data_IF_498894225360
#
_entry.id   IF_498894225360
#
_cell.length_a   1.000
_cell.length_b   1.000
_cell.length_c   1.000
_cell.angle_alpha   90.00
_cell.angle_beta   90.00
_cell.angle_gamma   90.00
#
_symmetry.space_group_name_H-M   'P 1'
#
loop_
_entity.id
_entity.type
_entity.pdbx_description
1 polymer ?
#
# COMPACT_ATOMS: atom_id res chain seq x y z
N UNK A 1 14.87 -29.13 -30.65
CA UNK A 1 15.92 -28.95 -29.61
C UNK A 1 15.52 -28.12 -28.69
N UNK A 2 15.29 -28.18 -27.50
CA UNK A 2 14.53 -27.09 -26.06
C UNK A 2 15.68 -26.61 -25.85
N UNK A 3 15.22 -25.63 -25.19
CA UNK A 3 16.35 -24.03 -25.39
C UNK A 3 17.50 -24.58 -25.47
N UNK A 4 18.58 -23.98 -24.33
CA UNK A 4 17.76 -24.03 -23.03
C UNK A 4 18.72 -22.67 -22.57
N UNK A 5 18.38 -22.21 -21.51
CA UNK A 5 19.15 -20.93 -21.27
C UNK A 5 19.95 -20.84 -20.26
N UNK A 6 21.36 -20.66 -20.24
CA UNK A 6 22.50 -20.91 -19.31
C UNK A 6 22.24 -19.57 -18.08
N UNK A 7 21.85 -20.20 -16.68
CA UNK A 7 21.71 -18.73 -15.67
C UNK A 7 22.95 -18.37 -14.85
N UNK A 8 24.19 -18.94 -15.56
CA UNK A 8 25.17 -17.92 -16.08
C UNK A 8 25.45 -17.04 -16.78
N UNK A 9 24.92 -16.77 -17.48
CA UNK A 9 24.97 -15.86 -18.81
C UNK A 9 23.89 -14.62 -17.96
N UNK A 10 23.04 -14.54 -17.19
CA UNK A 10 22.13 -13.54 -16.75
C UNK A 10 22.97 -12.85 -16.18
N UNK A 11 23.16 -11.63 -16.14
CA UNK A 11 24.28 -10.25 -15.94
C UNK A 11 23.15 -9.51 -14.79
N UNK A 12 22.12 -9.76 -14.34
CA UNK A 12 21.38 -8.97 -13.56
C UNK A 12 21.40 -9.89 -12.48
N UNK A 13 21.94 -9.29 -11.22
CA UNK A 13 22.23 -10.54 -10.29
C UNK A 13 20.77 -10.61 -9.35
N UNK A 14 19.87 -9.89 -9.18
CA UNK A 14 18.19 -10.12 -8.49
C UNK A 14 18.14 -10.76 -9.61
N UNK A 15 17.89 -10.89 -10.85
CA UNK A 15 16.94 -11.88 -12.00
C UNK A 15 17.60 -13.05 -11.62
N UNK A 16 19.26 -13.38 -11.91
CA UNK A 16 19.78 -15.05 -11.57
C UNK A 16 19.60 -15.51 -10.27
N UNK A 17 19.38 -14.61 -9.16
CA UNK A 17 18.79 -14.95 -7.90
C UNK A 17 17.90 -15.91 -8.11
N UNK A 18 16.79 -14.81 -8.57
CA UNK A 18 15.31 -15.90 -8.71
C UNK A 18 15.35 -16.74 -9.93
N UNK A 19 15.99 -16.98 -10.78
CA UNK A 19 16.15 -17.90 -11.78
C UNK A 19 16.78 -19.31 -11.05
N UNK A 20 17.57 -19.14 -10.11
CA UNK A 20 18.17 -19.90 -9.48
C UNK A 20 17.53 -20.70 -8.18
N UNK A 21 16.34 -19.87 -8.03
CA UNK A 21 15.41 -20.21 -7.08
C UNK A 21 14.20 -21.35 -8.20
N UNK A 22 14.21 -20.81 -9.23
CA UNK A 22 12.92 -21.37 -10.34
C UNK A 22 13.63 -23.07 -10.87
N UNK A 23 14.94 -22.95 -11.07
CA UNK A 23 15.42 -24.00 -11.72
C UNK A 23 15.06 -25.76 -10.51
N UNK A 24 15.26 -26.89 -11.53
CA UNK A 24 15.33 -28.08 -10.62
C UNK A 24 16.51 -27.89 -9.90
N UNK A 25 16.87 -28.24 -8.59
CA UNK A 25 17.86 -28.41 -7.66
C UNK A 25 19.22 -29.00 -8.66
N UNK A 26 18.77 -30.53 -8.87
CA UNK A 26 19.74 -30.90 -9.33
C UNK A 26 20.57 -30.74 -11.39
N UNK A 27 19.89 -30.05 -11.60
CA UNK A 27 19.96 -29.82 -13.10
C UNK A 27 21.24 -28.63 -13.49
N UNK A 28 22.15 -29.55 -13.80
CA UNK A 28 23.33 -28.93 -14.49
C UNK A 28 23.75 -29.57 -16.45
N UNK A 29 24.28 -28.15 -16.57
CA UNK A 29 24.93 -28.59 -18.09
C UNK A 29 25.79 -28.06 -18.18
N UNK A 30 26.60 -28.78 -19.43
CA UNK A 30 27.56 -27.59 -19.97
C UNK A 30 26.97 -26.84 -21.34
N UNK A 31 27.16 -25.70 -21.71
CA UNK A 31 26.76 -25.04 -22.46
C UNK A 31 27.79 -24.57 -23.46
N UNK A 32 27.82 -25.53 -25.00
CA UNK A 32 28.87 -25.30 -26.01
C UNK A 32 28.63 -23.61 -26.48
N UNK A 33 27.71 -23.23 -26.22
CA UNK A 33 27.66 -21.22 -26.83
C UNK A 33 28.23 -20.79 -25.87
N UNK A 34 28.65 -20.79 -24.88
CA UNK A 34 29.04 -19.84 -23.76
C UNK A 34 30.11 -20.21 -22.95
N UNK A 35 30.66 -21.53 -22.64
CA UNK A 35 31.44 -22.77 -22.59
C UNK A 35 30.87 -22.47 -20.72
N UNK A 36 29.93 -22.32 -20.18
CA UNK A 36 29.55 -22.05 -18.69
C UNK A 36 28.76 -23.82 -18.37
N UNK A 37 29.53 -24.17 -17.11
CA UNK A 37 28.36 -25.62 -16.64
C UNK A 37 27.68 -24.92 -15.68
N UNK A 38 26.47 -24.98 -15.90
CA UNK A 38 25.58 -24.51 -15.04
C UNK A 38 24.27 -24.84 -15.03
N UNK A 39 23.45 -24.33 -13.87
CA UNK A 39 21.95 -24.46 -13.96
C UNK A 39 21.17 -23.83 -15.08
N UNK A 40 19.89 -24.06 -15.70
CA UNK A 40 19.45 -23.71 -16.72
C UNK A 40 17.72 -23.43 -16.83
N UNK A 41 17.27 -22.37 -17.55
CA UNK A 41 15.58 -22.58 -17.40
C UNK A 41 15.12 -22.65 -18.63
N UNK A 42 13.72 -23.92 -18.98
CA UNK A 42 12.81 -24.09 -19.51
C UNK A 42 12.26 -22.93 -20.08
N UNK A 43 11.02 -22.95 -21.28
CA UNK A 43 9.97 -22.52 -21.06
C UNK A 43 8.92 -21.76 -20.20
N UNK A 44 8.89 -22.47 -19.01
CA UNK A 44 8.21 -22.12 -18.44
C UNK A 44 8.83 -21.24 -16.99
N UNK A 45 10.12 -21.75 -16.65
CA UNK A 45 10.86 -21.17 -15.56
C UNK A 45 10.93 -19.83 -16.37
N UNK A 46 10.97 -19.06 -17.97
CA UNK A 46 11.55 -18.12 -18.02
C UNK A 46 9.90 -17.36 -18.00
N UNK A 47 8.98 -17.98 -18.66
CA UNK A 47 8.13 -17.11 -18.26
C UNK A 47 7.58 -16.79 -16.82
N UNK A 48 7.47 -17.24 -16.01
CA UNK A 48 7.74 -16.89 -14.43
C UNK A 48 8.77 -16.40 -14.04
N UNK A 49 9.81 -16.54 -14.73
CA UNK A 49 11.29 -15.70 -13.89
C UNK A 49 11.04 -13.99 -14.55
N UNK A 50 10.48 -13.90 -15.56
CA UNK A 50 9.68 -12.65 -16.48
C UNK A 50 8.95 -11.79 -15.44
N UNK A 51 7.80 -12.49 -15.28
CA UNK A 51 6.65 -12.42 -14.68
C UNK A 51 6.51 -11.76 -13.09
N UNK A 52 8.02 -12.62 -12.22
CA UNK A 52 7.82 -12.21 -10.78
C UNK A 52 8.96 -11.35 -11.10
N UNK A 53 9.90 -11.02 -11.83
CA UNK A 53 11.00 -10.02 -11.68
C UNK A 53 10.31 -8.68 -12.52
N UNK A 54 9.76 -8.69 -13.84
CA UNK A 54 9.60 -7.39 -14.51
C UNK A 54 7.94 -7.12 -13.97
N UNK A 55 6.89 -8.03 -13.50
CA UNK A 55 5.62 -7.06 -13.30
C UNK A 55 5.54 -7.21 -11.54
N UNK A 56 6.02 -8.39 -11.12
CA UNK A 56 5.57 -8.74 -9.37
C UNK A 56 6.55 -8.26 -8.63
N UNK A 57 7.59 -7.75 -9.27
CA UNK A 57 8.92 -6.87 -8.91
C UNK A 57 8.83 -5.48 -8.90
N UNK A 58 7.94 -4.55 -10.18
CA UNK A 58 7.77 -3.73 -10.58
C UNK A 58 6.71 -2.62 -9.47
N UNK A 59 6.20 -3.13 -9.05
CA UNK A 59 5.37 -2.78 -7.67
C UNK A 59 5.72 -1.39 -6.73
N UNK A 60 5.53 0.02 -6.62
CA UNK A 60 5.74 0.70 -6.15
C UNK A 60 5.51 0.83 -4.59
N UNK A 61 6.67 0.79 -3.76
CA UNK A 61 5.89 1.13 -2.19
C UNK A 61 5.45 1.86 -1.94
N UNK A 62 4.99 3.38 -2.68
CA UNK A 62 4.60 4.30 -1.69
C UNK A 62 3.34 4.43 -2.79
N UNK A 63 3.09 3.35 -3.14
CA UNK A 63 1.27 3.81 -4.20
C UNK A 63 -0.05 2.87 -3.15
N UNK A 64 0.25 2.60 -2.41
CA UNK A 64 -0.63 1.61 -1.57
C UNK A 64 -1.08 0.49 -2.30
N UNK A 65 -0.98 -0.18 -3.34
CA UNK A 65 -2.04 -0.52 -4.46
C UNK A 65 -0.96 -1.61 -4.91
N UNK A 66 -1.82 -2.32 -5.60
CA UNK A 66 -0.70 -3.54 -5.99
C UNK A 66 -0.65 -3.33 -7.55
N UNK A 67 -0.16 -2.44 -8.27
CA UNK A 67 -0.04 -2.06 -9.18
C UNK A 67 1.04 -2.26 -9.91
N UNK A 68 1.80 -3.08 -10.89
CA UNK A 68 3.21 -3.17 -11.38
C UNK A 68 2.95 -1.85 -12.16
N UNK A 69 4.22 -1.31 -12.31
CA UNK A 69 5.01 -0.52 -13.68
C UNK A 69 5.24 -0.96 -15.13
N UNK A 70 5.52 -2.39 -15.05
CA UNK A 70 5.31 -2.95 -16.23
C UNK A 70 4.78 -4.15 -16.26
N UNK A 71 4.15 -4.76 -17.69
CA UNK A 71 3.37 -5.74 -17.95
C UNK A 71 4.03 -6.08 -18.97
N UNK A 72 3.97 -7.55 -19.53
CA UNK A 72 4.25 -8.09 -20.90
C UNK A 72 3.30 -8.29 -21.27
N UNK A 73 3.12 -8.03 -22.85
CA UNK A 73 2.01 -8.26 -23.91
C UNK A 73 2.05 -9.55 -24.09
N UNK A 74 0.98 -9.94 -25.04
CA UNK A 74 0.35 -11.69 -25.11
C UNK A 74 1.46 -11.80 -26.89
N UNK A 75 1.42 -10.85 -27.20
CA UNK A 75 2.66 -10.85 -28.87
C UNK A 75 2.64 -9.36 -28.77
N UNK A 76 3.86 -8.70 -29.37
CA UNK A 76 4.52 -7.92 -29.55
C UNK A 76 5.74 -7.83 -29.74
N UNK A 77 6.72 -6.82 -29.58
CA UNK A 77 8.26 -6.66 -29.43
C UNK A 77 8.14 -5.73 -27.80
N UNK A 78 9.63 -6.14 -27.12
CA UNK A 78 9.58 -5.08 -26.49
C UNK A 78 9.40 -3.12 -26.81
N UNK A 79 8.89 -3.17 -25.80
CA UNK A 79 8.79 -1.52 -25.60
C UNK A 79 9.93 -0.97 -24.88
N UNK A 80 10.54 -1.92 -24.18
CA UNK A 80 11.62 -1.09 -22.85
C UNK A 80 12.89 -1.10 -23.24
N UNK A 81 13.71 0.39 -22.70
CA UNK A 81 14.58 0.19 -22.97
C UNK A 81 15.41 0.43 -21.36
N UNK A 82 16.16 -0.40 -20.77
CA UNK A 82 16.76 -0.11 -19.12
C UNK A 82 18.00 0.97 -19.01
N UNK A 83 18.65 0.35 -20.08
CA UNK A 83 20.03 1.03 -20.14
C UNK A 83 21.24 0.64 -19.51
N UNK A 84 20.89 -0.87 -19.32
CA UNK A 84 21.60 -1.94 -18.20
C UNK A 84 21.65 -2.82 -18.69
N UNK A 85 22.41 -3.47 -17.94
CA UNK A 85 22.58 -4.86 -18.01
C UNK A 85 21.13 -5.96 -18.21
N UNK A 86 20.17 -5.30 -17.78
CA UNK A 86 18.96 -5.37 -18.48
C UNK A 86 17.88 -6.05 -19.26
N UNK A 87 19.29 -5.18 -20.42
CA UNK A 87 18.90 -5.10 -21.91
C UNK A 87 19.35 -6.11 -22.50
N UNK A 88 20.33 -6.30 -22.03
CA UNK A 88 21.15 -8.04 -22.64
C UNK A 88 20.21 -8.77 -21.99
N UNK A 89 19.87 -9.00 -20.66
CA UNK A 89 18.98 -10.23 -20.02
C UNK A 89 17.52 -10.82 -20.67
N UNK A 90 17.11 -9.47 -21.18
CA UNK A 90 16.07 -9.16 -21.97
C UNK A 90 16.15 -9.66 -23.40
N UNK A 91 17.01 -10.01 -23.89
CA UNK A 91 17.46 -10.04 -25.20
C UNK A 91 18.00 -11.52 -24.92
N UNK A 92 18.27 -12.49 -24.10
CA UNK A 92 18.81 -13.64 -23.25
C UNK A 92 17.50 -14.24 -22.89
N UNK A 93 16.72 -13.73 -22.63
CA UNK A 93 14.78 -14.13 -22.58
C UNK A 93 14.64 -14.41 -23.52
N UNK A 94 14.32 -13.48 -24.25
CA UNK A 94 13.72 -13.70 -25.63
C UNK A 94 13.85 -14.32 -26.76
N UNK A 95 15.01 -15.00 -26.37
CA UNK A 95 15.57 -16.01 -27.03
C UNK A 95 15.05 -17.40 -27.21
N UNK A 96 13.88 -17.72 -26.64
CA UNK A 96 13.07 -18.97 -26.42
C UNK A 96 11.99 -18.18 -27.43
N UNK A 97 10.66 -16.85 -26.52
CA UNK A 97 9.39 -16.08 -27.27
C UNK A 97 10.62 -14.67 -26.58
N UNK A 98 9.55 -14.07 -27.53
CA UNK A 98 9.43 -12.34 -27.44
C UNK A 98 9.12 -11.87 -26.41
N UNK A 99 9.48 -11.30 -25.43
CA UNK A 99 9.51 -10.74 -23.76
C UNK A 99 8.90 -8.91 -24.44
N UNK A 100 7.72 -9.00 -24.82
CA UNK A 100 6.89 -7.78 -25.18
C UNK A 100 6.60 -6.88 -23.75
N UNK A 101 7.76 -6.53 -23.25
CA UNK A 101 7.59 -5.54 -21.74
C UNK A 101 7.00 -4.39 -22.24
N UNK A 102 6.29 -3.82 -21.59
CA UNK A 102 5.81 -2.26 -22.02
C UNK A 102 5.40 -1.56 -20.75
N UNK A 103 5.19 0.05 -20.82
CA UNK A 103 4.90 0.56 -19.35
C UNK A 103 3.01 0.36 -19.10
N UNK A 104 2.97 -0.03 -18.24
CA UNK A 104 1.29 -0.81 -17.95
C UNK A 104 1.04 1.06 -17.15
N UNK A 105 0.18 1.35 -18.21
CA UNK A 105 -0.72 2.62 -17.40
C UNK A 105 -1.95 1.59 -16.60
N UNK A 106 -2.18 1.46 -15.20
CA UNK A 106 -2.81 0.50 -14.34
C UNK A 106 -3.77 1.21 -14.53
N UNK A 107 -5.45 0.61 -14.69
CA UNK A 107 -6.37 1.32 -14.57
C UNK A 107 -6.53 2.40 -12.93
N UNK A 108 -7.06 3.26 -12.83
CA UNK A 108 -7.11 4.49 -12.04
C UNK A 108 -7.04 3.45 -10.26
N UNK A 109 -8.03 3.15 -10.41
CA UNK A 109 -9.29 2.00 -9.03
C UNK A 109 -7.61 1.26 -8.03
N UNK A 110 -6.51 0.64 -9.27
CA UNK A 110 -5.92 -0.16 -8.59
C UNK A 110 -4.92 1.06 -7.91
N UNK A 111 -4.65 2.35 -7.92
CA UNK A 111 -3.88 3.22 -7.62
C UNK A 111 -4.39 4.46 -6.29
N UNK A 112 -6.06 3.62 -5.74
CA UNK A 112 -7.06 4.00 -5.25
C UNK A 112 -7.27 4.97 -5.61
N UNK A 113 -7.47 5.68 -6.72
CA UNK A 113 -8.12 6.38 -7.34
C UNK A 113 -9.68 6.10 -7.71
N UNK A 114 -10.71 5.98 -6.39
CA UNK A 114 -12.01 5.30 -6.63
C UNK A 114 -12.69 6.49 -6.89
N UNK A 115 -14.47 6.55 -6.90
CA UNK A 115 -15.20 8.18 -7.01
C UNK A 115 -15.25 8.44 -5.85
N UNK A 116 -15.70 7.67 -4.22
CA UNK A 116 -15.21 8.42 -3.23
C UNK A 116 -13.83 9.12 -3.08
N UNK A 117 -12.70 8.86 -3.57
CA UNK A 117 -11.55 9.61 -3.58
C UNK A 117 -11.30 10.60 -4.95
N UNK A 118 -11.79 10.59 -5.84
CA UNK A 118 -12.30 11.87 -6.77
C UNK A 118 -12.95 12.98 -6.03
N UNK A 119 -14.49 12.05 -5.56
CA UNK A 119 -15.48 13.27 -4.92
C UNK A 119 -14.31 14.05 -3.65
N UNK A 120 -13.69 13.79 -2.92
CA UNK A 120 -13.28 14.00 -1.84
C UNK A 120 -12.21 14.98 -1.88
N UNK A 121 -11.20 14.63 -2.95
CA UNK A 121 -10.08 15.03 -3.31
C UNK A 121 -9.87 15.72 -4.34
N UNK A 122 -10.38 15.90 -5.26
CA UNK A 122 -10.16 16.63 -6.90
C UNK A 122 -11.81 17.18 -6.93
N UNK A 123 -12.56 16.79 -6.82
CA UNK A 123 -13.86 17.77 -7.27
C UNK A 123 -13.95 18.31 -6.45
N UNK A 124 -13.18 18.45 -5.26
CA UNK A 124 -14.00 19.67 -4.17
C UNK A 124 -15.34 19.89 -3.27
N UNK A 125 -15.88 18.52 -3.43
CA UNK A 125 -17.57 18.32 -3.07
C UNK A 125 -17.78 19.50 -2.18
N UNK A 126 -19.27 19.77 -1.83
CA UNK A 126 -19.90 20.89 -0.83
C UNK A 126 -19.99 19.93 0.61
N UNK A 127 -19.69 21.04 1.58
CA UNK A 127 -19.79 20.11 3.29
C UNK A 127 -20.78 18.84 3.29
N UNK A 128 -21.87 19.48 2.38
CA UNK A 128 -23.39 18.70 2.50
C UNK A 128 -22.80 17.58 1.86
N UNK A 129 -22.73 17.20 0.34
CA UNK A 129 -21.71 16.21 -0.45
C UNK A 129 -20.49 15.08 0.35
N UNK A 130 -20.07 15.86 0.90
CA UNK A 130 -18.78 15.30 1.84
C UNK A 130 -19.38 14.66 2.95
N UNK A 131 -20.27 15.09 3.49
CA UNK A 131 -21.20 14.24 5.10
C UNK A 131 -21.90 12.82 4.35
N UNK A 132 -22.55 13.29 3.07
CA UNK A 132 -23.37 11.80 2.69
C UNK A 132 -22.18 11.52 2.09
N UNK A 133 -20.93 11.17 1.72
CA UNK A 133 -20.14 10.35 1.67
C UNK A 133 -18.88 9.61 2.64
N UNK A 134 -18.78 10.35 3.47
CA UNK A 134 -18.66 9.86 4.91
C UNK A 134 -19.73 8.90 5.78
N UNK A 135 -20.96 9.33 5.85
CA UNK A 135 -22.08 8.50 5.93
C UNK A 135 -22.51 7.25 5.11
N UNK A 136 -21.93 6.90 3.69
CA UNK A 136 -22.28 5.96 3.42
C UNK A 136 -20.98 4.95 3.41
N UNK A 137 -19.58 5.53 3.83
CA UNK A 137 -18.76 4.95 4.06
C UNK A 137 -18.84 4.03 5.45
N UNK A 138 -19.28 4.73 6.26
CA UNK A 138 -19.58 4.50 7.73
C UNK A 138 -20.27 3.62 7.16
N UNK A 139 -21.48 3.69 7.20
CA UNK A 139 -22.69 2.56 7.45
C UNK A 139 -22.09 1.20 6.48
N UNK A 140 -21.27 1.35 5.66
CA UNK A 140 -20.64 -0.24 4.76
C UNK A 140 -19.45 -0.39 5.72
N UNK A 141 -18.94 0.07 6.76
CA UNK A 141 -18.18 -0.48 7.65
C UNK A 141 -19.04 -1.28 9.36
N UNK A 142 -18.63 -2.66 9.65
CA UNK A 142 -18.81 -3.07 10.25
C UNK A 142 -19.10 -2.49 11.90
N UNK A 143 -19.90 -2.26 12.49
CA UNK A 143 -19.89 -2.12 14.06
C UNK A 143 -19.59 -3.36 14.72
N UNK A 144 -18.39 -2.82 15.95
CA UNK A 144 -17.81 -4.01 16.43
C UNK A 144 -18.02 -3.70 17.77
N UNK A 145 -18.12 -4.52 19.00
CA UNK A 145 -18.50 -4.25 20.19
C UNK A 145 -17.65 -5.38 21.23
N UNK A 146 -16.15 -4.26 21.57
CA UNK A 146 -15.58 -5.25 22.94
C UNK A 146 -15.85 -5.21 23.74
N UNK A 147 -16.12 -6.42 24.25
CA UNK A 147 -16.93 -6.76 25.79
C UNK A 147 -15.57 -6.55 26.94
N UNK A 148 -16.24 -5.75 28.27
CA UNK A 148 -15.78 -6.33 29.34
C UNK A 148 -14.96 -7.42 29.21
N UNK A 149 -13.20 -7.14 29.85
CA UNK A 149 -12.20 -8.50 29.74
C UNK A 149 -11.93 -8.75 28.09
N UNK A 150 -11.99 -8.41 27.16
CA UNK A 150 -11.06 -7.87 26.23
C UNK A 150 -10.28 -7.45 26.29
N UNK A 151 -8.95 -8.07 25.83
CA UNK A 151 -7.76 -7.97 25.96
C UNK A 151 -6.99 -6.65 24.77
N UNK A 152 -6.48 -5.66 25.10
CA UNK A 152 -5.75 -4.49 23.92
C UNK A 152 -4.05 -4.79 24.19
N UNK A 153 -3.39 -4.55 23.17
CA UNK A 153 -1.89 -4.51 23.74
C UNK A 153 -1.37 -2.93 23.40
N UNK A 154 -0.52 -2.30 23.87
CA UNK A 154 0.20 -1.43 23.30
C UNK A 154 2.20 -1.12 23.79
N UNK A 155 2.54 -0.91 22.69
CA UNK A 155 3.91 -0.86 22.87
C UNK A 155 4.63 0.49 23.06
N UNK A 156 5.43 1.00 24.40
CA UNK A 156 6.20 1.93 23.89
C UNK A 156 7.43 2.08 23.47
N UNK A 157 8.37 2.46 23.46
CA UNK A 157 9.98 2.30 22.63
C UNK A 157 10.59 3.61 23.36
N UNK A 158 11.87 3.39 23.97
CA UNK A 158 12.79 4.74 23.72
C UNK A 158 14.18 4.40 24.60
N UNK A 159 15.25 5.20 25.12
CA UNK A 159 16.65 4.81 25.29
C UNK A 159 16.26 4.58 26.81
N UNK A 160 15.16 4.43 27.29
CA UNK A 160 14.85 3.53 28.33
C UNK A 160 14.05 3.40 28.73
N UNK A 161 13.33 2.27 29.77
CA UNK A 161 11.72 1.97 29.71
C UNK A 161 10.97 2.94 30.98
N UNK A 162 10.22 3.30 30.19
CA UNK A 162 8.97 4.18 31.10
C UNK A 162 8.88 3.91 32.91
N UNK A 163 8.18 4.28 33.36
CA UNK A 163 8.02 3.80 34.46
C UNK A 163 6.76 3.03 34.54
N UNK A 164 6.59 2.05 35.16
CA UNK A 164 5.20 1.06 35.19
C UNK A 164 3.99 1.49 36.09
N UNK A 165 3.23 2.57 34.91
CA UNK A 165 2.50 3.37 35.43
C UNK A 165 1.28 3.48 34.27
N UNK A 166 0.02 3.50 34.71
CA UNK A 166 -1.08 3.78 33.47
C UNK A 166 -1.07 4.65 32.98
N UNK A 167 -0.85 5.81 32.79
CA UNK A 167 -0.97 6.93 32.59
C UNK A 167 0.45 7.01 31.55
N UNK A 168 1.19 6.22 31.66
CA UNK A 168 2.41 5.97 30.60
C UNK A 168 2.01 5.24 29.53
N UNK A 169 0.88 4.81 29.82
CA UNK A 169 0.69 4.03 28.10
C UNK A 169 -0.75 4.04 28.13
N UNK A 170 -1.50 5.26 28.35
CA UNK A 170 -2.63 5.78 27.92
C UNK A 170 -2.18 7.05 27.00
N UNK A 171 -3.22 7.40 26.13
CA UNK A 171 -3.26 8.55 25.01
C UNK A 171 -2.11 9.76 25.56
N UNK A 172 -1.33 9.91 24.53
CA UNK A 172 0.09 10.58 24.45
C UNK A 172 -0.79 11.82 25.36
N UNK A 173 0.03 12.33 25.84
CA UNK A 173 -0.40 13.97 26.99
C UNK A 173 -0.55 15.37 26.26
N UNK A 174 0.78 15.34 25.16
CA UNK A 174 1.36 16.11 24.28
C UNK A 174 1.23 15.20 23.18
N UNK A 175 0.13 15.24 22.16
CA UNK A 175 -0.10 14.44 21.11
C UNK A 175 0.26 15.38 19.74
N UNK A 176 1.32 14.52 18.83
CA UNK A 176 1.25 15.84 17.58
C UNK A 176 0.30 14.62 17.03
N UNK A 177 0.53 15.45 15.45
CA UNK A 177 -0.44 14.84 14.62
C UNK A 177 0.00 13.21 14.25
N UNK A 178 -1.12 12.61 13.77
CA UNK A 178 -1.06 11.00 13.65
C UNK A 178 -1.99 10.73 12.60
N UNK A 179 -2.29 9.62 11.87
CA UNK A 179 -3.01 9.19 10.71
C UNK A 179 -4.56 9.43 11.55
N UNK A 180 -5.01 9.38 12.57
CA UNK A 180 -6.19 9.44 12.98
C UNK A 180 -6.31 10.48 14.29
N UNK A 181 -5.67 11.68 14.40
CA UNK A 181 -5.80 12.66 15.38
C UNK A 181 -4.88 13.61 14.63
N UNK A 182 -5.26 14.89 14.85
CA UNK A 182 -4.85 15.61 14.74
C UNK A 182 -3.58 16.36 16.04
N UNK A 183 -2.88 17.22 15.48
CA UNK A 183 -1.86 17.71 17.15
C UNK A 183 -2.82 18.10 17.91
N UNK A 184 -2.73 17.85 19.04
CA UNK A 184 -3.16 18.27 20.22
C UNK A 184 -4.87 17.32 20.89
N UNK A 185 -5.22 16.60 19.61
CA UNK A 185 -5.69 15.66 20.04
C UNK A 185 -5.55 14.19 20.74
N UNK A 186 -6.34 13.76 21.67
CA UNK A 186 -5.98 12.72 22.50
C UNK A 186 -6.85 11.32 21.86
N UNK A 187 -5.76 10.71 21.55
CA UNK A 187 -5.96 9.16 20.94
C UNK A 187 -5.40 8.26 21.55
N UNK A 188 -5.51 7.22 21.60
CA UNK A 188 -4.49 5.76 22.28
C UNK A 188 -4.96 5.08 20.78
N UNK A 189 -3.41 4.41 20.47
CA UNK A 189 -3.02 3.71 19.54
C UNK A 189 -2.56 2.19 20.02
N UNK A 190 -3.22 1.62 20.03
CA UNK A 190 -2.82 0.20 20.22
C UNK A 190 -2.80 -0.85 19.62
N UNK A 191 -3.20 -2.23 19.31
CA UNK A 191 -3.17 -3.17 18.79
C UNK A 191 -4.18 -4.76 19.74
N UNK A 192 -4.03 -5.93 18.79
CA UNK A 192 -5.09 -7.20 19.57
C UNK A 192 -3.49 -8.04 19.66
N UNK A 193 -2.47 -8.01 19.08
CA UNK A 193 -1.63 -8.63 18.68
C UNK A 193 -0.23 -7.69 18.84
N UNK A 194 0.91 -8.68 20.17
CA UNK A 194 1.88 -8.01 20.36
C UNK A 194 2.79 -7.41 18.93
N UNK A 195 3.17 -8.35 18.26
CA UNK A 195 3.53 -8.50 16.60
C UNK A 195 2.89 -7.13 16.21
N UNK A 196 1.85 -7.02 15.95
CA UNK A 196 1.25 -5.16 15.18
C UNK A 196 2.22 -4.20 16.16
N UNK A 197 2.10 -4.15 17.90
CA UNK A 197 2.81 -3.12 18.02
C UNK A 197 3.94 -3.19 18.12
N UNK A 198 4.41 -3.89 17.93
CA UNK A 198 5.90 -3.95 17.87
C UNK A 198 6.28 -3.43 16.46
N UNK A 199 5.86 -3.54 15.27
CA UNK A 199 5.80 -3.37 13.60
C UNK A 199 5.22 -1.56 14.14
N UNK A 200 4.56 -1.22 14.65
CA UNK A 200 4.09 0.61 14.58
C UNK A 200 4.83 1.03 14.95
N UNK A 201 5.28 0.59 15.85
CA UNK A 201 6.79 1.26 16.75
C UNK A 201 7.90 1.84 16.32
N UNK A 202 7.76 0.71 15.15
CA UNK A 202 9.32 0.41 14.46
C UNK A 202 10.68 0.22 14.98
N UNK A 203 10.53 -0.74 16.16
CA UNK A 203 11.73 -1.23 16.92
C UNK A 203 12.76 -1.76 16.04
N UNK A 204 13.82 -0.72 16.80
CA UNK A 204 15.40 -1.47 16.94
C UNK A 204 15.98 -1.73 17.67
N UNK A 205 16.97 -2.52 17.44
CA UNK A 205 17.67 -3.74 18.64
C UNK A 205 18.07 -3.18 19.49
N UNK A 206 18.24 -1.93 19.51
CA UNK A 206 18.96 -0.97 20.70
C UNK A 206 17.66 -0.11 21.51
N UNK A 207 16.31 -0.83 21.23
CA UNK A 207 15.31 0.25 21.81
C UNK A 207 15.29 -0.67 23.20
N UNK A 208 15.09 0.45 24.28
CA UNK A 208 14.01 -0.32 25.50
C UNK A 208 12.63 -0.30 24.94
N UNK A 209 12.30 -1.48 24.88
CA UNK A 209 10.52 -1.91 24.66
C UNK A 209 9.91 -2.31 25.59
N UNK A 210 8.95 -1.29 25.99
CA UNK A 210 7.98 -1.71 26.90
C UNK A 210 6.89 -2.15 26.33
N UNK A 211 6.22 -3.04 26.86
CA UNK A 211 4.60 -3.54 26.60
C UNK A 211 4.11 -3.07 28.00
N UNK A 212 2.62 -2.77 27.71
CA UNK A 212 1.30 -2.97 28.38
C UNK A 212 0.35 -3.75 28.17
N UNK A 213 -0.09 -4.50 28.87
CA UNK A 213 -1.21 -5.06 28.76
C UNK A 213 -2.56 -4.15 29.29
N UNK A 214 -3.50 -4.11 28.58
CA UNK A 214 -5.24 -3.63 28.55
C UNK A 214 -6.39 -4.97 28.77
N UNK A 215 -6.55 -4.54 30.28
CA UNK A 215 -8.15 -4.98 29.66
C UNK A 215 -9.18 -3.93 29.86
N UNK A 216 -10.48 -4.32 28.80
CA UNK A 216 -11.37 -3.54 28.36
C UNK A 216 -12.18 -3.95 30.07
N UNK A 217 -12.69 -2.54 30.52
CA UNK A 217 -13.36 -2.83 31.68
C UNK A 217 -15.06 -2.31 31.32
N UNK A 218 -15.16 -1.45 30.34
CA UNK A 218 -16.55 -1.17 29.93
C UNK A 218 -16.84 -1.46 28.77
N UNK A 219 -17.73 -1.92 28.36
CA UNK A 219 -18.00 -2.53 26.56
C UNK A 219 -17.59 -1.02 25.88
N UNK A 220 -16.88 -1.14 24.75
CA UNK A 220 -16.47 -0.35 23.70
C UNK A 220 -17.37 -0.36 22.29
N UNK A 221 -17.60 0.49 22.00
CA UNK A 221 -18.68 -0.01 20.82
C UNK A 221 -17.43 1.23 19.55
N UNK A 222 -16.92 0.11 18.76
CA UNK A 222 -15.84 0.79 17.81
C UNK A 222 -16.53 0.40 16.24
N UNK A 223 -16.29 1.13 15.27
CA UNK A 223 -16.18 0.73 13.56
C UNK A 223 -14.89 -0.10 13.13
N UNK A 224 -15.13 -0.86 12.70
CA UNK A 224 -14.16 -1.86 12.24
C UNK A 224 -14.07 -1.52 10.31
N UNK A 225 -13.04 -0.84 10.34
CA UNK A 225 -13.40 -0.04 8.96
C UNK A 225 -12.21 -1.09 8.11
N UNK A 226 -11.61 -2.47 8.56
CA UNK A 226 -11.50 -3.59 7.43
C UNK A 226 -12.17 -4.58 7.37
N UNK A 227 -13.54 -4.50 8.10
CA UNK A 227 -14.57 -5.55 7.77
C UNK A 227 -15.75 -4.40 6.89
N UNK A 228 -15.91 -4.26 5.14
CA UNK A 228 -16.72 -3.54 4.62
C UNK A 228 -17.68 -4.66 3.96
N UNK A 229 -19.06 -4.26 4.66
CA UNK A 229 -20.12 -5.22 3.64
C UNK A 229 -20.89 -5.06 2.58
N UNK A 230 -20.18 -3.54 1.49
CA UNK A 230 -20.88 -3.46 0.26
C UNK A 230 -20.08 -4.20 -0.46
N UNK A 231 -21.01 -4.77 -1.53
CA UNK A 231 -19.90 -5.64 -2.72
C UNK A 231 -20.49 -4.08 -3.78
N UNK A 232 -19.31 -3.56 -4.60
CA UNK A 232 -19.32 -2.26 -5.20
C UNK A 232 -19.57 -3.41 -6.76
N UNK A 233 -20.10 -2.09 -7.40
CA UNK A 233 -20.87 -2.29 -9.12
C UNK A 233 -19.55 -2.63 -9.88
N UNK A 234 -18.86 -1.98 -9.45
CA UNK A 234 -17.47 -1.73 -9.93
C UNK A 234 -16.65 -1.66 -9.14
N UNK A 235 -14.92 -1.60 -9.59
CA UNK A 235 -13.74 -1.00 -8.67
C UNK A 235 -13.50 0.14 -8.40
N UNK A 236 -14.03 1.03 -9.19
CA UNK A 236 -14.29 2.14 -8.99
C UNK A 236 -15.14 2.97 -7.47
N UNK A 237 -15.87 1.79 -7.50
CA UNK A 237 -16.91 2.38 -6.06
C UNK A 237 -16.84 1.56 -5.05
N UNK A 238 -15.20 0.97 -5.11
CA UNK A 238 -15.21 0.01 -3.78
C UNK A 238 -14.49 1.21 -2.87
N UNK A 239 -15.37 1.15 -1.87
CA UNK A 239 -15.14 1.34 -0.25
C UNK A 239 -13.69 0.93 0.16
N UNK A 240 -13.35 -0.48 -0.12
CA UNK A 240 -12.31 -1.11 0.34
C UNK A 240 -11.15 -0.65 -0.03
N UNK A 241 -10.89 -0.09 -1.71
CA UNK A 241 -9.99 0.29 -2.45
C UNK A 241 -9.39 1.60 -1.73
N UNK A 242 -10.60 2.38 -1.24
CA UNK A 242 -10.30 3.89 -0.90
C UNK A 242 -10.35 3.88 0.54
N UNK A 243 -10.69 3.31 1.42
CA UNK A 243 -10.10 3.12 2.78
C UNK A 243 -8.34 2.59 3.06
N UNK A 244 -8.66 1.36 2.26
CA UNK A 244 -6.61 1.03 1.69
C UNK A 244 -6.02 1.81 1.47
N UNK A 245 -6.53 2.68 0.11
CA UNK A 245 -5.66 3.80 -0.36
C UNK A 245 -5.35 4.78 1.06
N UNK A 246 -6.18 5.69 1.43
CA UNK A 246 -6.26 6.86 2.22
C UNK A 246 -5.32 5.98 3.86
N UNK A 247 -5.29 4.55 4.01
CA UNK A 247 -4.63 3.72 5.21
C UNK A 247 -3.33 3.16 4.95
N UNK A 248 -2.86 3.47 3.64
CA UNK A 248 -1.66 2.71 3.50
C UNK A 248 -0.67 3.71 2.88
N UNK A 249 -1.15 5.18 2.48
CA UNK A 249 -0.43 5.68 1.93
C UNK A 249 0.29 6.64 2.63
N UNK A 250 1.08 7.64 2.45
CA UNK A 250 1.91 8.26 3.62
C UNK A 250 1.33 9.23 3.90
N UNK A 251 1.73 10.50 4.67
CA UNK A 251 1.20 11.43 5.60
C UNK A 251 0.41 12.15 4.44
N UNK A 252 0.41 12.53 2.99
CA UNK A 252 -0.35 13.02 2.48
C UNK A 252 -1.52 13.00 2.49
N UNK A 253 -2.09 11.17 2.86
CA UNK A 253 -3.75 11.23 2.90
C UNK A 253 -3.83 11.49 4.80
N UNK A 254 -3.36 11.75 5.75
CA UNK A 254 -3.32 12.08 7.39
C UNK A 254 -4.94 12.77 6.87
N UNK A 255 -4.98 14.11 6.36
CA UNK A 255 -6.21 14.80 6.13
C UNK A 255 -7.68 13.94 6.29
N UNK A 256 -7.61 12.88 5.41
CA UNK A 256 -8.77 12.19 4.72
C UNK A 256 -8.84 11.25 6.55
N UNK A 257 -8.01 10.65 6.77
CA UNK A 257 -8.09 9.86 7.96
C UNK A 257 -8.14 10.44 9.35
N UNK A 258 -8.01 11.52 9.46
CA UNK A 258 -8.29 12.57 10.55
C UNK A 258 -9.58 13.30 10.40
N UNK A 259 -10.62 13.07 9.53
CA UNK A 259 -11.70 13.35 8.84
C UNK A 259 -12.55 12.42 9.07
N UNK A 260 -12.49 11.36 8.74
CA UNK A 260 -13.10 9.83 8.79
C UNK A 260 -13.33 9.61 10.50
N UNK A 261 -11.95 9.62 11.45
CA UNK A 261 -11.49 9.54 12.72
C UNK A 261 -12.63 10.38 13.42
N UNK A 262 -12.65 11.71 12.97
CA UNK A 262 -13.99 13.08 13.55
C UNK A 262 -15.14 12.51 13.21
N UNK A 263 -15.60 11.94 11.96
CA UNK A 263 -16.76 11.72 11.45
C UNK A 263 -17.04 10.11 12.52
N UNK A 264 -16.28 9.73 12.45
CA UNK A 264 -16.70 7.99 13.39
C UNK A 264 -16.91 8.50 14.89
N UNK A 265 -16.01 9.54 15.64
CA UNK A 265 -16.24 9.80 16.44
C UNK A 265 -17.83 10.70 16.71
N UNK A 266 -17.84 11.86 16.11
CA UNK A 266 -19.26 12.71 16.30
C UNK A 266 -20.74 11.61 16.02
N UNK A 267 -20.50 10.42 15.77
CA UNK A 267 -21.95 8.87 15.85
C UNK A 267 -21.57 8.22 17.02
N UNK A 268 -20.49 8.74 18.01
CA UNK A 268 -20.54 8.13 19.37
C UNK A 268 -19.76 6.88 19.27
N UNK A 269 -18.94 6.47 18.47
CA UNK A 269 -18.40 5.14 18.59
C UNK A 269 -16.98 5.41 19.56
N UNK A 270 -16.28 4.88 20.44
CA UNK A 270 -15.20 4.85 21.53
C UNK A 270 -14.26 4.95 20.47
N UNK A 271 -13.75 4.31 19.32
CA UNK A 271 -12.62 4.76 18.77
C UNK A 271 -13.13 3.98 17.09
N UNK A 272 -12.27 3.28 16.39
CA UNK A 272 -11.90 2.97 14.95
C UNK A 272 -11.20 1.30 15.12
N UNK A 273 -11.27 0.12 14.75
CA UNK A 273 -10.20 -0.66 13.89
C UNK A 273 -9.54 -0.39 12.32
N UNK A 274 -7.88 -0.37 12.48
CA UNK A 274 -8.16 -0.33 11.25
C UNK A 274 -6.64 -1.24 10.75
N UNK A 275 -6.84 -1.45 9.48
CA UNK A 275 -4.84 -2.30 9.12
C UNK A 275 -4.24 -1.35 9.29
N UNK A 276 -2.94 -2.34 9.83
CA UNK A 276 -1.65 -1.86 10.24
C UNK A 276 -1.36 -1.10 8.85
N UNK A 277 -0.42 -0.34 8.26
CA UNK A 277 0.27 0.03 7.76
C UNK A 277 1.37 -0.99 7.21
N UNK A 278 1.91 -1.84 8.23
CA UNK A 278 2.69 -2.63 8.17
C UNK A 278 2.30 -4.12 7.10
N UNK A 279 0.85 -4.84 7.47
CA UNK A 279 0.02 -5.37 6.93
C UNK A 279 0.32 -5.51 4.95
N UNK A 280 1.06 -4.45 4.41
CA UNK A 280 1.67 -4.58 3.09
C UNK A 280 2.94 -5.19 2.64
N UNK A 281 3.30 -5.46 4.19
CA UNK A 281 4.87 -6.79 3.70
C UNK A 281 4.38 -7.95 5.08
N UNK A 282 3.23 -8.08 5.56
CA UNK A 282 2.88 -9.56 6.41
C UNK A 282 2.16 -10.29 6.04
N UNK A 283 2.02 -11.55 6.13
CA UNK A 283 1.38 -12.08 5.94
C UNK A 283 -0.31 -12.71 6.70
N UNK A 284 0.05 -12.00 7.78
CA UNK A 284 -0.74 -12.24 9.23
C UNK A 284 -2.14 -10.81 8.70
N UNK A 285 -2.98 -10.86 9.00
CA UNK A 285 -3.73 -9.60 9.09
C UNK A 285 -3.86 -8.51 10.27
N UNK A 286 -2.77 -7.87 10.49
CA UNK A 286 -1.99 -6.97 11.55
C UNK A 286 -3.04 -6.12 11.47
N UNK A 287 -3.73 -6.00 12.86
CA UNK A 287 -5.30 -4.81 13.24
C UNK A 287 -4.51 -3.76 14.06
N UNK A 288 -4.63 -2.92 14.14
CA UNK A 288 -4.73 -1.55 14.90
C UNK A 288 -6.19 -1.22 15.61
N UNK A 289 -5.85 -0.86 17.03
CA UNK A 289 -7.49 -0.63 17.52
C UNK A 289 -6.62 1.12 18.19
N UNK A 290 -7.77 2.09 17.44
CA UNK A 290 -7.96 3.16 17.80
C UNK A 290 -9.02 4.01 18.62
N UNK A 291 -8.22 3.92 20.01
CA UNK A 291 -9.51 4.82 20.92
C UNK A 291 -9.16 6.17 21.19
N UNK A 292 -10.56 7.02 20.84
CA UNK A 292 -10.61 8.48 21.21
C UNK A 292 -10.64 9.04 22.79
N UNK A 293 -10.13 9.83 23.00
CA UNK A 293 -9.69 10.42 24.37
C UNK A 293 -8.84 9.79 25.29
N UNK A 294 -8.99 9.82 26.39
CA UNK A 294 -7.89 9.16 27.03
C UNK A 294 -8.58 7.69 28.17
N UNK A 295 -8.76 6.51 27.12
CA UNK A 295 -9.71 4.98 27.49
C UNK A 295 -9.08 4.80 28.74
N UNK A 296 -8.12 4.89 29.45
CA UNK A 296 -7.83 4.15 30.79
C UNK A 296 -8.21 5.32 32.09
N UNK A 297 -7.90 6.51 31.55
CA UNK A 297 -7.90 8.07 32.39
C UNK A 297 -9.86 7.73 32.50
N UNK A 298 -10.50 7.62 31.83
CA UNK A 298 -12.03 7.65 31.56
C UNK A 298 -12.60 6.20 32.08
N UNK A 299 -11.77 5.10 32.01
CA UNK A 299 -11.83 4.31 32.91
C UNK A 299 -13.13 3.33 32.08
N UNK A 300 -12.43 3.59 30.88
CA UNK A 300 -12.71 2.66 29.61
C UNK A 300 -11.93 1.28 29.61
N UNK A 301 -10.52 1.26 29.78
CA UNK A 301 -9.52 0.24 29.81
C UNK A 301 -8.96 0.35 31.12
N UNK A 302 -7.98 -1.16 31.06
CA UNK A 302 -7.31 -0.91 32.40
C UNK A 302 -6.08 -1.62 32.52
N UNK A 303 -5.05 -1.21 32.86
CA UNK A 303 -3.77 -1.59 32.82
C UNK A 303 -3.73 -2.92 33.52
N UNK A 304 -3.23 -4.47 33.21
CA UNK A 304 -3.24 -5.27 33.80
C UNK A 304 -1.79 -5.75 34.36
N UNK A 305 -0.67 -5.60 33.49
CA UNK A 305 0.62 -5.88 33.22
C UNK A 305 1.33 -4.87 32.82
N UNK A 306 2.70 -4.78 32.83
CA UNK A 306 3.77 -4.41 32.04
C UNK A 306 4.94 -5.07 32.00
N UNK A 307 5.59 -4.77 30.93
CA UNK A 307 6.65 -6.25 30.62
C UNK A 307 8.09 -5.10 29.90
N UNK A 308 8.95 -5.83 30.08
CA UNK A 308 10.04 -5.50 28.81
C UNK A 308 10.15 -6.45 27.88
N UNK A 309 9.87 -6.34 26.54
CA UNK A 309 10.39 -7.17 25.38
C UNK A 309 11.91 -7.30 25.44
N UNK A 310 12.06 -8.33 24.91
CA UNK A 310 13.75 -8.53 24.34
C UNK A 310 13.56 -8.94 22.95
N UNK A 311 14.02 -8.70 22.17
CA UNK A 311 14.02 -9.01 19.99
C UNK A 311 15.37 -10.33 20.43
N UNK A 312 14.83 -11.58 19.82
CA UNK A 312 15.52 -12.84 19.58
C UNK A 312 15.82 -12.89 18.22
N UNK A 313 15.18 -13.17 17.72
CA UNK A 313 15.19 -13.43 16.01
C UNK A 313 14.74 -12.09 15.30
N UNK A 314 15.03 -12.13 13.92
CA UNK A 314 14.33 -11.00 13.09
C UNK A 314 14.81 -12.03 11.52
N UNK A 315 13.50 -12.24 10.76
CA UNK A 315 13.84 -12.45 9.19
C UNK A 315 13.49 -11.63 8.27
N UNK A 316 14.02 -11.45 7.55
CA UNK A 316 13.40 -10.67 6.11
C UNK A 316 12.79 -11.38 4.90
N UNK A 317 11.76 -11.32 4.63
CA UNK A 317 10.99 -12.03 3.16
C UNK A 317 11.25 -10.26 2.45
N UNK A 318 12.20 -10.83 0.71
CA UNK A 318 12.06 -10.08 0.00
C UNK A 318 11.96 -10.96 -1.51
N UNK A 319 11.64 -9.96 -2.61
CA UNK A 319 11.88 -9.99 -3.82
C UNK A 319 12.53 -9.53 -4.67
N UNK A 320 13.04 -9.52 -5.87
CA UNK A 320 13.89 -8.45 -7.09
C UNK A 320 12.80 -7.56 -7.91
N UNK A 321 13.01 -6.69 -8.25
CA UNK A 321 13.07 -5.85 -9.87
C UNK A 321 13.79 -4.82 -10.03
N UNK A 322 13.25 -4.58 -11.57
CA UNK A 322 13.81 -4.17 -12.35
C UNK A 322 14.27 -2.26 -11.14
N UNK A 323 15.89 -1.74 -11.43
CA UNK A 323 16.05 -0.46 -11.08
C UNK A 323 15.43 0.91 -11.27
N UNK A 324 14.75 0.72 -12.75
CA UNK A 324 14.57 1.72 -13.29
C UNK A 324 13.09 2.84 -12.88
N UNK A 325 12.55 2.14 -11.81
CA UNK A 325 11.27 2.47 -10.72
C UNK A 325 11.57 3.36 -9.79
N UNK A 326 12.59 4.43 -10.04
CA UNK A 326 12.69 5.13 -9.34
C UNK A 326 12.15 6.49 -9.44
N UNK A 327 10.60 6.44 -9.80
CA UNK A 327 10.13 7.06 -10.61
C UNK A 327 9.02 7.73 -10.16
N UNK A 328 8.35 8.71 -9.61
CA UNK A 328 7.43 9.03 -8.36
C UNK A 328 6.20 9.62 -9.25
N UNK A 329 5.00 9.36 -9.54
CA UNK A 329 3.86 10.23 -9.45
C UNK A 329 3.57 11.67 -9.23
N UNK A 330 3.93 12.58 -10.41
CA UNK A 330 3.50 14.06 -9.89
C UNK A 330 1.93 14.44 -9.99
N UNK A 331 1.54 13.63 -8.65
CA UNK A 331 -0.07 14.15 -8.13
C UNK A 331 -0.43 15.59 -8.79
N UNK A 332 0.51 16.48 -8.30
CA UNK A 332 -0.16 17.76 -8.92
C UNK A 332 -0.32 17.82 -10.29
N UNK A 333 0.84 17.51 -11.12
CA UNK A 333 0.49 17.42 -12.51
C UNK A 333 -0.71 17.02 -13.11
N UNK A 334 -1.00 15.05 -12.57
CA UNK A 334 -2.18 14.52 -12.72
C UNK A 334 -3.27 15.52 -12.45
N UNK A 335 -3.28 15.91 -11.14
CA UNK A 335 -4.47 16.52 -10.54
C UNK A 335 -4.84 18.30 -11.65
N UNK A 336 -3.79 18.65 -12.05
CA UNK A 336 -3.91 19.60 -12.88
C UNK A 336 -4.41 19.55 -14.49
N UNK A 337 -3.88 18.14 -14.78
CA UNK A 337 -4.21 17.92 -16.34
C UNK A 337 -5.75 16.45 -16.33
N UNK A 338 -6.35 16.64 -15.22
CA UNK A 338 -7.53 15.84 -14.96
C UNK A 338 -8.76 17.09 -14.65
N UNK A 339 -8.19 18.34 -13.73
CA UNK A 339 -9.17 19.32 -14.09
C UNK A 339 -9.08 20.02 -15.34
N UNK A 340 -8.12 20.06 -16.23
CA UNK A 340 -8.11 20.36 -17.81
C UNK A 340 -8.99 19.77 -18.41
N UNK A 341 -8.91 18.17 -18.31
CA UNK A 341 -10.13 17.52 -19.09
C UNK A 341 -11.15 17.24 -18.73
N UNK A 342 -11.38 17.96 -17.46
CA UNK A 342 -12.94 17.73 -16.97
C UNK A 342 -13.32 19.09 -17.07
N UNK A 343 -12.89 20.44 -17.56
CA UNK A 343 -12.92 21.54 -17.70
C UNK A 343 -13.40 21.21 -19.40
N UNK A 344 -12.31 20.72 -20.38
CA UNK A 344 -12.95 20.97 -21.63
C UNK A 344 -14.02 19.78 -22.02
N UNK A 345 -14.48 18.66 -21.14
CA UNK A 345 -15.50 17.75 -21.32
C UNK A 345 -16.87 18.59 -20.53
N UNK A 346 -16.53 19.28 -19.66
CA UNK A 346 -17.74 20.10 -19.62
C UNK A 346 -18.15 21.47 -20.51
N UNK A 347 -17.33 22.00 -21.08
CA UNK A 347 -17.48 23.04 -22.41
C UNK A 347 -17.76 21.86 -23.62
N UNK A 348 -17.27 20.60 -23.83
CA UNK A 348 -17.95 19.72 -25.06
C UNK A 348 -19.53 19.54 -24.57
N UNK A 349 -19.71 18.91 -23.18
CA UNK A 349 -21.08 18.71 -22.91
C UNK A 349 -22.39 19.87 -23.36
N UNK A 350 -21.51 21.41 -22.58
CA UNK A 350 -22.54 22.34 -23.03
C UNK A 350 -22.78 22.41 -24.17
N UNK A 351 -22.12 22.39 -25.23
CA UNK A 351 -21.76 22.90 -26.45
C UNK A 351 -21.18 24.07 -26.61
N UNK A 352 -19.90 24.46 -25.92
CA UNK A 352 -19.29 25.60 -25.99
C UNK A 352 -17.65 25.12 -26.78
N UNK A 353 -17.85 23.71 -26.90
CA UNK A 353 -16.48 23.38 -27.89
C UNK A 353 -16.93 22.32 -28.83
N UNK A 354 -16.39 22.40 -30.20
CA UNK A 354 -16.62 21.60 -30.75
C UNK A 354 -15.70 20.19 -30.42
N UNK A 355 -16.47 18.82 -31.26
CA UNK A 355 -15.69 18.08 -30.81
C UNK A 355 -14.65 18.01 -31.69
N UNK A 356 -14.02 18.42 -32.67
CA UNK A 356 -13.28 18.08 -33.51
C UNK A 356 -11.66 18.83 -32.28
N UNK A 357 -12.10 19.93 -32.04
CA UNK A 357 -11.35 20.46 -30.95
C UNK A 357 -11.27 19.60 -29.75
N UNK A 358 -11.82 19.23 -29.22
CA UNK A 358 -11.67 18.31 -27.93
C UNK A 358 -10.92 17.22 -28.36
N UNK A 359 -11.30 16.49 -29.78
CA UNK A 359 -10.30 15.50 -30.33
C UNK A 359 -8.57 16.03 -30.17
N UNK A 360 -8.46 16.73 -30.41
CA UNK A 360 -7.06 17.85 -30.57
C UNK A 360 -6.83 17.97 -29.34
N UNK A 361 -7.74 18.48 -28.45
CA UNK A 361 -7.35 18.36 -27.02
C UNK A 361 -6.62 16.93 -26.46
N UNK A 362 -7.18 16.05 -26.82
CA UNK A 362 -7.00 14.74 -26.27
C UNK A 362 -5.96 14.27 -26.47
N UNK A 363 -5.59 14.29 -27.76
CA UNK A 363 -4.23 13.67 -28.30
C UNK A 363 -3.55 14.92 -27.57
N UNK A 364 -3.18 15.58 -27.28
CA UNK A 364 -2.56 16.97 -26.63
C UNK A 364 -2.50 15.72 -25.10
N UNK A 365 -3.55 16.05 -24.44
CA UNK A 365 -3.71 15.56 -22.93
C UNK A 365 -3.24 14.08 -22.83
N UNK A 366 -3.19 13.06 -23.80
CA UNK A 366 -2.51 12.03 -24.24
C UNK A 366 -0.84 11.97 -24.04
N UNK A 367 -0.44 12.56 -24.84
CA UNK A 367 0.99 13.07 -25.20
C UNK A 367 1.44 13.47 -23.31
N UNK A 368 1.06 14.77 -23.06
CA UNK A 368 1.45 15.44 -21.91
C UNK A 368 0.89 14.68 -20.50
N UNK A 369 -0.24 13.44 -20.42
CA UNK A 369 -0.14 12.39 -19.79
C UNK A 369 1.48 11.29 -19.69
N UNK A 370 1.33 11.03 -20.95
CA UNK A 370 2.20 10.17 -21.07
C UNK A 370 3.75 10.44 -20.57
N UNK A 371 3.94 11.78 -21.16
CA UNK A 371 5.20 12.57 -21.06
C UNK A 371 5.38 12.85 -19.17
N UNK A 372 4.08 13.07 -19.04
CA UNK A 372 4.28 13.10 -17.19
C UNK A 372 4.64 11.85 -16.29
N UNK A 373 4.06 10.90 -16.89
CA UNK A 373 4.00 9.16 -16.55
C UNK A 373 5.55 8.44 -17.08
N UNK A 374 6.22 9.55 -17.76
CA UNK A 374 7.10 9.01 -18.03
C UNK A 374 8.51 10.41 -17.25
N UNK A 375 8.26 11.35 -17.02
CA UNK A 375 9.34 11.92 -16.03
C UNK A 375 8.92 11.98 -14.44
N UNK A 376 7.90 11.71 -14.17
CA UNK A 376 7.73 11.25 -13.23
C UNK A 376 8.43 9.74 -12.62
#
# INVERSE_FOLDING_TARGET
MEKLICISCIKNTGLKFLAEKLRNSNDKRFFDTCGHTGGFLNEDNVDQLAHEFFVNGSIPPSSGGNAPVYNIKTTGMNELTFGSELDHDIELLSQYKPLPLYHYGPPLYKIGATTNYQELVIDEVSEWRRKEIWESIISACKTVTLKPGSTIFRARKGNSLPSALENEFDSNPNPTEGRFNKSGEKVFYGAFEIETCLHEIRVALTDWIALATFQVIKELRLLDITDITELPSTPFESIEIFIRKIVYSGESEYPLCQELANEIKSRGYDGLIASSFFKQAHKNDLKNIILFGQPAKDGKISITSTNKINLNFISYEFSFGPMRDNKRLDIKALGLLTKQYKDKLRLLESGELEFDEFQRFMDYYMHEFMTTMENS
#
